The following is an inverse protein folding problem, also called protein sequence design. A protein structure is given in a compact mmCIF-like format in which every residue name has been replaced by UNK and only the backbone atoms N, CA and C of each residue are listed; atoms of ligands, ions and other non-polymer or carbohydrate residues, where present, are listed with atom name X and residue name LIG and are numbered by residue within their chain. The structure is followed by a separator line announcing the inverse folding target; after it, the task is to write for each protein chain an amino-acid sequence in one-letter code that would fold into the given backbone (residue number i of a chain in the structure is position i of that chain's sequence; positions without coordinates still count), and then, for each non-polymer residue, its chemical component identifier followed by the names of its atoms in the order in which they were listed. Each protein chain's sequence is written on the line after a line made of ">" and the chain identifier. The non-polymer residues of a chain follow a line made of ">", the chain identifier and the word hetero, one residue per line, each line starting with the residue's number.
data_IF_216749524557
#
_entry.id   IF_216749524557
#
_cell.length_a   1.000
_cell.length_b   1.000
_cell.length_c   1.000
_cell.angle_alpha   90.00
_cell.angle_beta   90.00
_cell.angle_gamma   90.00
#
_symmetry.space_group_name_H-M   'P 1'
#
loop_
_entity.id
_entity.type
_entity.pdbx_description
1 polymer ?
#
# COMPACT_ATOMS: atom_id res chain seq x y z
N UNK A 1 -22.45 25.89 -5.20
CA UNK A 1 -21.36 25.29 -5.07
C UNK A 1 -20.63 24.84 -3.97
N UNK A 2 -19.91 23.49 -4.66
CA UNK A 2 -19.87 22.19 -3.14
C UNK A 2 -18.38 22.08 -3.36
N UNK A 3 -17.49 21.86 -1.80
CA UNK A 3 -16.51 21.43 -1.86
C UNK A 3 -16.16 20.07 -0.68
N UNK A 4 -15.46 19.52 -1.33
CA UNK A 4 -15.41 18.18 -0.98
C UNK A 4 -13.32 17.77 -0.07
N UNK A 5 -13.24 17.79 0.74
CA UNK A 5 -13.01 17.71 1.32
C UNK A 5 -12.27 16.35 2.12
N UNK A 6 -11.02 15.67 1.72
CA UNK A 6 -10.45 14.42 2.25
C UNK A 6 -9.13 14.98 2.89
N UNK A 7 -9.01 14.44 4.11
CA UNK A 7 -7.94 14.43 4.93
C UNK A 7 -7.40 13.09 5.86
N UNK A 8 -6.61 12.67 5.98
CA UNK A 8 -6.49 12.07 7.32
C UNK A 8 -5.74 12.72 8.63
N UNK A 9 -5.75 13.63 8.22
CA UNK A 9 -5.43 14.90 9.37
C UNK A 9 -6.93 14.78 10.59
N UNK A 10 -7.12 14.30 11.25
CA UNK A 10 -8.31 14.80 12.26
C UNK A 10 -8.04 16.71 13.12
N UNK A 11 -7.17 16.87 12.98
CA UNK A 11 -6.80 18.27 13.99
C UNK A 11 -7.28 19.29 12.80
N UNK A 12 -6.79 19.25 11.68
CA UNK A 12 -6.95 20.11 10.90
C UNK A 12 -8.41 19.77 9.83
N UNK A 13 -9.26 19.10 10.12
CA UNK A 13 -10.35 18.82 9.62
C UNK A 13 -11.25 19.17 11.19
N UNK A 14 -11.46 19.44 12.08
CA UNK A 14 -11.84 19.74 12.85
C UNK A 14 -11.89 21.49 13.12
N UNK A 15 -10.73 21.19 12.95
CA UNK A 15 -10.34 23.40 12.95
C UNK A 15 -11.05 23.95 11.45
N UNK A 16 -11.22 23.46 10.38
CA UNK A 16 -12.35 23.44 9.35
C UNK A 16 -13.54 23.59 9.72
N UNK A 17 -14.12 22.44 10.25
CA UNK A 17 -15.09 22.03 10.81
C UNK A 17 -15.68 23.52 11.52
N UNK A 18 -14.91 23.86 12.37
CA UNK A 18 -15.28 25.07 13.32
C UNK A 18 -15.52 26.28 12.69
N UNK A 19 -14.42 26.39 12.05
CA UNK A 19 -14.68 27.76 10.86
C UNK A 19 -15.80 27.17 9.72
N UNK A 20 -16.29 26.55 9.25
CA UNK A 20 -17.03 26.08 8.51
C UNK A 20 -18.90 26.78 9.38
N UNK A 21 -19.09 26.21 10.89
CA UNK A 21 -19.86 26.65 11.63
C UNK A 21 -20.13 28.11 12.30
N UNK A 22 -19.20 28.62 11.97
CA UNK A 22 -19.22 30.07 12.39
C UNK A 22 -19.41 31.09 10.87
N UNK A 23 -19.25 30.24 9.95
CA UNK A 23 -19.79 30.80 8.67
C UNK A 23 -20.90 30.55 8.44
N UNK A 24 -21.44 29.93 9.30
CA UNK A 24 -22.98 29.40 8.59
C UNK A 24 -22.91 28.63 7.66
N UNK A 25 -22.43 27.71 7.33
CA UNK A 25 -21.72 26.76 5.82
C UNK A 25 -22.01 25.45 6.98
N UNK A 26 -23.61 24.70 5.56
CA UNK A 26 -23.49 23.57 6.04
C UNK A 26 -22.67 22.71 5.96
N UNK A 27 -22.69 21.89 6.79
CA UNK A 27 -21.17 20.57 6.34
C UNK A 27 -22.23 18.98 6.84
N UNK A 28 -21.57 18.12 5.35
CA UNK A 28 -22.27 17.18 5.37
C UNK A 28 -20.84 16.36 5.39
N UNK A 29 -20.67 15.49 6.76
CA UNK A 29 -20.15 14.73 6.80
C UNK A 29 -19.72 12.98 6.56
N UNK A 30 -19.80 13.02 5.04
CA UNK A 30 -19.54 12.01 4.52
C UNK A 30 -18.92 10.76 5.78
N UNK A 31 -19.29 10.33 6.59
CA UNK A 31 -18.11 8.92 6.98
C UNK A 31 -17.73 7.67 5.74
N UNK A 32 -16.74 7.73 5.57
CA UNK A 32 -16.26 6.99 4.85
C UNK A 32 -16.47 5.77 5.58
N UNK A 33 -17.35 4.59 4.83
CA UNK A 33 -17.67 3.35 5.77
C UNK A 33 -15.98 2.57 6.13
N UNK A 34 -15.41 2.56 6.95
CA UNK A 34 -14.36 1.82 7.20
C UNK A 34 -14.50 0.51 7.10
N UNK A 35 -14.81 0.28 5.85
CA UNK A 35 -14.96 -1.14 5.26
C UNK A 35 -13.71 -1.75 5.02
N UNK A 36 -12.36 -1.14 5.30
CA UNK A 36 -10.87 -1.03 5.11
C UNK A 36 -10.13 -2.32 6.21
N UNK A 37 -11.06 -2.46 7.14
CA UNK A 37 -10.28 -3.68 8.08
C UNK A 37 -10.43 -5.38 6.83
N UNK A 38 -11.87 -5.39 6.38
CA UNK A 38 -12.25 -6.85 5.60
C UNK A 38 -11.15 -6.63 4.49
N UNK A 39 -11.22 -5.43 4.21
CA UNK A 39 -9.97 -5.34 2.64
C UNK A 39 -8.97 -5.70 2.63
N UNK A 40 -8.29 -5.12 3.72
CA UNK A 40 -6.52 -5.40 4.10
C UNK A 40 -6.05 -6.66 4.80
N UNK A 41 -6.97 -7.34 5.38
CA UNK A 41 -6.91 -8.66 5.54
C UNK A 41 -7.12 -9.52 5.01
N UNK A 42 -8.31 -9.32 3.86
CA UNK A 42 -8.07 -10.12 2.11
C UNK A 42 -6.59 -9.86 1.68
N UNK A 43 -6.22 -8.89 1.55
CA UNK A 43 -5.34 -8.81 1.04
C UNK A 43 -3.43 -9.45 1.65
N UNK A 44 -3.82 -8.95 3.01
CA UNK A 44 -2.64 -9.59 3.40
C UNK A 44 -2.77 -11.03 3.38
N UNK A 45 -3.94 -11.92 3.75
CA UNK A 45 -3.73 -13.12 3.65
C UNK A 45 -3.44 -13.33 2.03
N UNK A 46 -3.83 -12.84 1.09
CA UNK A 46 -3.48 -13.22 -0.41
C UNK A 46 -1.87 -12.93 -0.18
N UNK A 47 -1.00 -12.49 0.14
CA UNK A 47 -0.19 -11.79 0.01
C UNK A 47 0.88 -13.14 1.13
N UNK A 48 0.82 -13.40 2.42
CA UNK A 48 1.11 -14.48 3.16
C UNK A 48 0.75 -15.93 2.76
N UNK A 49 -0.44 -16.11 1.52
CA UNK A 49 -0.87 -17.61 0.99
C UNK A 49 -0.06 -17.69 -0.24
N UNK A 50 0.50 -16.47 -0.75
CA UNK A 50 0.97 -16.58 -2.13
C UNK A 50 2.04 -17.65 -2.67
N UNK A 51 1.60 -18.26 -3.61
CA UNK A 51 2.39 -18.96 -4.35
C UNK A 51 2.78 -18.74 -5.82
N UNK A 52 3.60 -18.82 -6.14
CA UNK A 52 3.73 -19.22 -7.67
C UNK A 52 3.17 -20.20 -7.99
N UNK A 53 2.49 -19.95 -9.55
CA UNK A 53 1.71 -21.50 -9.98
C UNK A 53 2.82 -21.55 -11.06
N UNK A 54 3.95 -21.25 -11.29
CA UNK A 54 4.82 -22.06 -11.70
C UNK A 54 6.37 -21.03 -11.77
N UNK A 55 7.44 -22.08 -12.53
CA UNK A 55 8.75 -21.12 -12.26
C UNK A 55 8.78 -19.78 -12.95
N UNK A 56 9.45 -19.05 -12.19
CA UNK A 56 9.67 -17.29 -12.03
C UNK A 56 10.26 -17.51 -13.33
N UNK A 57 9.73 -16.44 -14.46
CA UNK A 57 10.60 -16.04 -15.65
C UNK A 57 12.15 -15.56 -15.32
N UNK A 58 12.32 -14.91 -14.63
CA UNK A 58 13.91 -14.85 -14.10
C UNK A 58 14.77 -16.01 -14.02
N UNK A 59 14.33 -17.16 -14.09
CA UNK A 59 14.94 -18.56 -13.83
C UNK A 59 15.43 -18.76 -12.67
N UNK A 60 16.64 -19.59 -12.22
CA UNK A 60 16.68 -19.92 -10.77
C UNK A 60 17.69 -18.65 -10.24
N UNK A 61 17.48 -18.46 -9.40
CA UNK A 61 18.38 -17.43 -8.41
C UNK A 61 19.93 -17.61 -8.64
N UNK A 62 20.03 -19.16 -8.06
CA UNK A 62 21.61 -19.77 -8.00
C UNK A 62 22.00 -20.01 -9.43
N UNK A 63 21.66 -20.62 -10.64
CA UNK A 63 21.83 -20.74 -11.80
C UNK A 63 21.81 -19.09 -12.56
N UNK A 64 22.00 -18.06 -12.83
CA UNK A 64 21.62 -16.66 -12.38
C UNK A 64 23.14 -16.35 -11.95
N UNK A 65 23.10 -16.64 -10.82
CA UNK A 65 24.30 -16.08 -10.23
C UNK A 65 25.84 -16.98 -10.65
N UNK A 66 25.72 -18.32 -10.63
CA UNK A 66 26.64 -19.39 -11.15
C UNK A 66 26.59 -18.50 -12.97
N UNK A 67 26.32 -18.24 -13.67
CA UNK A 67 26.13 -17.40 -14.82
C UNK A 67 26.84 -15.87 -15.07
N UNK A 68 26.71 -15.47 -13.90
CA UNK A 68 26.92 -13.90 -14.18
C UNK A 68 28.60 -13.66 -13.38
N UNK A 69 28.41 -14.59 -12.34
CA UNK A 69 30.29 -14.50 -11.85
C UNK A 69 31.17 -15.30 -12.21
N UNK A 70 31.49 -15.43 -13.23
CA UNK A 70 32.93 -16.32 -13.95
C UNK A 70 34.38 -16.51 -12.98
N UNK A 71 34.54 -15.30 -11.56
CA UNK A 71 35.23 -15.01 -10.65
C UNK A 71 34.96 -16.10 -9.51
N UNK A 72 34.02 -17.46 -9.29
CA UNK A 72 33.90 -18.07 -8.61
C UNK A 72 35.09 -19.18 -8.22
N UNK A 73 35.32 -19.76 -9.83
CA UNK A 73 36.82 -20.55 -9.17
C UNK A 73 37.52 -19.74 -9.26
N UNK A 74 37.93 -19.49 -8.20
CA UNK A 74 39.64 -19.68 -7.21
C UNK A 74 40.44 -20.86 -8.01
N UNK A 75 41.21 -20.20 -8.49
CA UNK A 75 42.20 -21.19 -9.63
C UNK A 75 43.34 -21.82 -8.00
N UNK A 76 42.66 -22.77 -7.51
CA UNK A 76 43.11 -23.98 -6.39
C UNK A 76 43.17 -24.89 -7.14
N UNK A 77 43.97 -24.78 -8.30
CA UNK A 77 44.74 -26.77 -8.26
C UNK A 77 46.19 -26.47 -8.38
#
# INVERSE_FOLDING_TARGET
>A
MELILKSNNEQSLAKIIALAKRLDVAVVQKDAEVDSSTARDKIKDRILNFKAKGSSSFGDASDWQRQQREDRELPLS
#
